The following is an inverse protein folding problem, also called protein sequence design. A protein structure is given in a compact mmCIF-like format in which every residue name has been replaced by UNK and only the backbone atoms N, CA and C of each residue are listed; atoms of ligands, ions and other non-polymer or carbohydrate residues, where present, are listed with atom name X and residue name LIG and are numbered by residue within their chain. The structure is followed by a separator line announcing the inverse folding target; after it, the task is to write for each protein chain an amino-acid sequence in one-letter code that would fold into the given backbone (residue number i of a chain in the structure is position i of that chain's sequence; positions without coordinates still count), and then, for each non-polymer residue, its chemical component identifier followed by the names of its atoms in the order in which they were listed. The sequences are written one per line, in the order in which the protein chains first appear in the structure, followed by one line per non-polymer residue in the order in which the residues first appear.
data_IF_869596888581
#
_entry.id   IF_869596888581
#
_cell.length_a   1.000
_cell.length_b   1.000
_cell.length_c   1.000
_cell.angle_alpha   90.00
_cell.angle_beta   90.00
_cell.angle_gamma   90.00
#
_symmetry.space_group_name_H-M   'P 1'
#
loop_
_entity.id
_entity.type
_entity.pdbx_description
1 polymer ?
#
# COMPACT_ATOMS: atom_id res chain seq x y z
N UNK A 1 6.06 -5.43 8.47
CA UNK A 1 6.82 -6.10 9.43
C UNK A 1 6.29 -6.95 10.60
N UNK A 2 5.45 -6.55 11.27
CA UNK A 2 4.71 -6.96 12.43
C UNK A 2 4.27 -8.09 12.22
N UNK A 3 3.31 -8.00 10.75
CA UNK A 3 2.51 -9.33 10.28
C UNK A 3 3.11 -10.89 9.80
N UNK A 4 4.31 -10.18 9.49
CA UNK A 4 5.80 -11.33 9.14
C UNK A 4 6.05 -12.11 10.67
N UNK A 5 6.38 -11.43 11.51
CA UNK A 5 6.79 -11.84 12.70
C UNK A 5 5.65 -13.12 13.05
N UNK A 6 4.28 -12.37 12.87
CA UNK A 6 3.27 -13.39 13.87
C UNK A 6 3.18 -14.45 12.78
N UNK A 7 3.33 -14.10 11.23
CA UNK A 7 3.28 -15.57 10.67
C UNK A 7 4.59 -16.85 11.31
N UNK A 8 5.29 -16.17 11.40
CA UNK A 8 6.61 -16.96 11.98
C UNK A 8 6.02 -17.48 13.13
N UNK A 9 5.78 -16.40 13.88
CA UNK A 9 4.97 -17.22 15.84
C UNK A 9 4.17 -18.05 15.61
N UNK A 10 3.07 -17.86 14.82
CA UNK A 10 2.11 -18.93 14.42
C UNK A 10 2.28 -20.39 13.86
N UNK A 11 3.76 -20.26 12.68
CA UNK A 11 4.23 -21.06 12.03
C UNK A 11 5.28 -22.43 12.80
N UNK A 12 5.82 -21.22 13.82
CA UNK A 12 6.53 -22.24 14.83
C UNK A 12 5.97 -22.87 16.13
N UNK A 13 4.67 -22.52 15.89
CA UNK A 13 3.94 -22.64 17.50
C UNK A 13 2.62 -23.44 17.08
N UNK A 14 2.43 -23.80 15.31
CA UNK A 14 0.93 -24.78 15.08
C UNK A 14 -0.08 -23.77 15.59
N UNK A 15 0.07 -22.54 15.39
CA UNK A 15 -0.91 -21.54 15.85
C UNK A 15 -1.56 -21.45 17.17
N UNK A 16 -0.40 -22.03 17.68
CA UNK A 16 -0.61 -22.01 19.41
C UNK A 16 -0.23 -20.56 20.05
N UNK A 17 0.35 -19.86 19.54
CA UNK A 17 1.11 -18.44 19.72
C UNK A 17 0.87 -17.29 18.71
N UNK A 18 0.82 -16.10 19.14
CA UNK A 18 0.54 -15.15 17.74
C UNK A 18 1.55 -14.12 18.84
N UNK A 19 1.77 -12.78 17.88
CA UNK A 19 1.83 -11.57 18.18
C UNK A 19 1.63 -11.31 19.22
N UNK A 20 0.41 -10.88 19.44
CA UNK A 20 -0.77 -10.35 20.37
C UNK A 20 -0.18 -11.20 21.69
N UNK A 21 0.19 -12.66 21.61
CA UNK A 21 0.89 -12.84 23.30
C UNK A 21 2.23 -12.10 23.83
N UNK A 22 2.86 -12.26 22.26
CA UNK A 22 4.20 -11.43 22.77
C UNK A 22 4.26 -10.02 23.13
N UNK A 23 3.16 -9.41 22.69
CA UNK A 23 2.64 -7.63 23.05
C UNK A 23 1.78 -8.04 24.32
N UNK A 24 1.20 -8.75 25.02
CA UNK A 24 0.75 -9.15 25.98
C UNK A 24 1.84 -9.47 26.99
N UNK A 25 2.39 -10.26 26.46
CA UNK A 25 3.82 -10.63 27.89
C UNK A 25 4.53 -9.28 28.27
N UNK A 26 5.08 -8.43 26.80
CA UNK A 26 5.83 -7.15 27.09
C UNK A 26 5.18 -6.37 27.98
N UNK A 27 3.66 -6.04 27.33
CA UNK A 27 2.56 -5.09 28.47
C UNK A 27 2.94 -5.85 30.15
N UNK A 28 3.12 -7.09 30.49
CA UNK A 28 2.89 -7.25 31.49
C UNK A 28 4.06 -7.13 32.31
N UNK A 29 5.03 -7.46 31.55
CA UNK A 29 6.64 -7.49 32.13
C UNK A 29 6.85 -5.97 32.12
N UNK A 30 6.86 -4.99 31.19
CA UNK A 30 7.57 -4.09 31.08
C UNK A 30 6.13 -2.95 31.52
N UNK A 31 5.59 -2.57 30.49
CA UNK A 31 4.45 -1.23 30.78
C UNK A 31 3.76 -1.36 31.65
N UNK A 32 3.55 -2.65 32.59
CA UNK A 32 2.26 -2.62 34.14
C UNK A 32 3.57 -2.72 35.34
N UNK A 33 4.93 -2.71 34.71
CA UNK A 33 5.62 -2.37 35.65
C UNK A 33 6.44 -1.30 35.81
N UNK A 34 5.80 -0.15 35.43
CA UNK A 34 6.34 0.86 34.58
C UNK A 34 7.85 1.52 34.55
N UNK A 35 8.24 0.01 33.76
CA UNK A 35 9.71 -0.53 32.82
C UNK A 35 9.26 0.02 31.69
N UNK A 36 10.47 0.15 31.31
CA UNK A 36 10.72 0.30 29.05
C UNK A 36 11.27 -0.59 29.38
N UNK A 37 10.95 -1.12 27.33
CA UNK A 37 11.98 -1.85 27.10
C UNK A 37 13.02 -1.64 26.16
N UNK A 38 13.81 -2.21 25.76
CA UNK A 38 14.81 -2.00 25.01
C UNK A 38 14.44 -2.31 23.97
N UNK A 39 14.15 -1.70 22.55
CA UNK A 39 13.59 -1.65 21.30
C UNK A 39 13.74 -2.93 20.68
N UNK A 40 14.26 -3.20 19.64
CA UNK A 40 13.86 -4.62 18.89
C UNK A 40 14.34 -5.73 19.59
N UNK A 41 15.19 -5.70 20.86
CA UNK A 41 16.52 -6.48 21.08
C UNK A 41 14.90 -7.42 22.56
N UNK A 42 14.09 -6.72 23.08
CA UNK A 42 13.35 -7.34 23.99
C UNK A 42 11.91 -7.84 23.49
N UNK A 43 11.79 -7.11 22.11
CA UNK A 43 10.78 -7.97 21.41
C UNK A 43 11.17 -8.97 21.30
N UNK A 44 12.11 -9.42 20.30
CA UNK A 44 12.99 -10.69 20.08
C UNK A 44 13.18 -11.65 21.37
N UNK A 45 13.93 -11.08 22.27
CA UNK A 45 13.92 -12.10 23.23
C UNK A 45 12.13 -12.69 24.03
N UNK A 46 11.41 -11.70 23.52
CA UNK A 46 10.10 -12.06 24.03
C UNK A 46 9.35 -12.75 23.75
N UNK A 47 9.81 -12.71 21.82
CA UNK A 47 9.18 -13.76 21.33
C UNK A 47 9.72 -14.80 20.97
N UNK A 48 11.26 -15.43 21.09
CA UNK A 48 12.20 -16.29 21.45
C UNK A 48 11.40 -17.20 22.91
N UNK A 49 11.04 -16.46 23.77
CA UNK A 49 10.59 -17.19 25.07
C UNK A 49 9.28 -17.75 24.78
N UNK A 50 8.81 -17.00 23.78
CA UNK A 50 7.25 -17.50 24.27
C UNK A 50 7.07 -18.70 23.08
N UNK A 51 7.63 -18.59 22.05
CA UNK A 51 7.85 -20.08 20.93
C UNK A 51 8.76 -21.23 21.32
N UNK A 52 9.95 -20.88 22.39
CA UNK A 52 10.77 -21.73 22.36
C UNK A 52 11.79 -22.11 21.40
N UNK A 53 12.17 -20.44 20.33
CA UNK A 53 12.90 -20.54 19.10
C UNK A 53 13.14 -19.42 18.67
N UNK A 54 14.29 -19.81 18.34
CA UNK A 54 15.25 -18.36 17.53
C UNK A 54 14.52 -17.58 16.68
N UNK A 55 14.81 -16.29 17.26
CA UNK A 55 14.30 -15.20 15.94
C UNK A 55 15.69 -14.06 15.57
N UNK A 56 17.04 -14.71 16.18
CA UNK A 56 18.13 -14.10 16.06
C UNK A 56 18.33 -13.27 14.49
N UNK A 57 17.99 -14.79 13.62
CA UNK A 57 18.37 -14.30 11.77
C UNK A 57 17.25 -13.26 11.54
N UNK A 58 15.80 -13.18 11.62
CA UNK A 58 15.02 -12.31 11.31
C UNK A 58 15.07 -10.97 11.72
N UNK A 59 15.48 -11.11 13.15
CA UNK A 59 15.76 -9.18 13.69
C UNK A 59 16.82 -8.76 13.12
N UNK A 60 18.36 -9.94 13.29
CA UNK A 60 19.39 -9.56 12.85
C UNK A 60 19.05 -8.75 11.23
N UNK A 61 18.91 -9.51 9.79
CA UNK A 61 18.50 -9.37 8.29
C UNK A 61 17.66 -8.14 8.13
N UNK A 62 16.08 -8.28 8.99
CA UNK A 62 15.49 -7.35 8.65
C UNK A 62 14.83 -6.59 9.46
N UNK A 63 15.33 -6.60 10.57
CA UNK A 63 14.78 -5.29 12.08
C UNK A 63 15.80 -4.29 11.73
N UNK A 64 17.28 -4.83 12.16
CA UNK A 64 18.34 -4.20 12.00
C UNK A 64 19.23 -4.35 10.86
N UNK A 65 19.06 -5.19 9.79
CA UNK A 65 19.16 -5.05 8.71
C UNK A 65 19.08 -4.31 7.56
N UNK A 66 19.67 -4.28 6.44
CA UNK A 66 19.07 -3.45 4.65
C UNK A 66 18.30 -4.69 4.44
N UNK A 67 18.03 -6.22 4.71
CA UNK A 67 18.05 -6.62 3.87
C UNK A 67 15.92 -6.61 3.32
N UNK A 68 15.81 -7.16 1.73
CA UNK A 68 14.66 -6.75 1.50
C UNK A 68 13.93 -8.14 2.06
N UNK A 69 12.82 -8.08 2.78
CA UNK A 69 11.95 -8.69 3.45
C UNK A 69 11.54 -9.77 2.22
N UNK A 70 11.51 -11.23 2.55
CA UNK A 70 10.82 -12.70 2.04
C UNK A 70 9.57 -12.66 1.79
N UNK A 71 9.15 -11.98 1.30
CA UNK A 71 6.96 -11.84 1.63
C UNK A 71 6.82 -12.87 1.27
N UNK A 72 7.05 -13.69 -0.30
CA UNK A 72 6.23 -14.81 -0.42
C UNK A 72 6.76 -16.02 0.19
N UNK A 73 8.22 -16.00 0.68
CA UNK A 73 8.15 -17.36 1.53
C UNK A 73 7.20 -17.19 3.19
N UNK A 74 7.20 -16.01 3.83
CA UNK A 74 6.52 -16.23 4.74
C UNK A 74 4.81 -16.02 4.40
N UNK A 75 4.67 -15.54 3.83
CA UNK A 75 3.11 -15.61 3.37
C UNK A 75 2.60 -17.41 3.30
N UNK A 76 3.13 -17.65 2.38
CA UNK A 76 3.57 -19.18 2.15
C UNK A 76 3.02 -19.66 3.46
N UNK A 77 3.88 -19.51 4.34
CA UNK A 77 3.44 -20.03 5.84
C UNK A 77 2.10 -20.23 6.03
N UNK A 78 1.49 -18.99 6.17
CA UNK A 78 0.12 -18.65 6.22
C UNK A 78 -1.18 -18.91 4.78
N UNK A 79 -0.46 -19.65 4.04
CA UNK A 79 -1.39 -20.13 3.10
C UNK A 79 -1.49 -18.65 2.03
N UNK A 80 -0.68 -18.18 1.73
CA UNK A 80 -0.83 -16.70 1.24
C UNK A 80 -0.20 -16.60 0.41
N UNK A 81 -0.66 -15.92 -1.10
CA UNK A 81 0.16 -15.84 -2.38
C UNK A 81 0.88 -13.95 -2.33
N UNK A 82 1.59 -13.55 -2.67
CA UNK A 82 2.11 -12.04 -3.14
C UNK A 82 1.47 -12.37 -4.45
N UNK A 83 0.43 -11.89 -4.89
CA UNK A 83 0.49 -11.59 -6.84
C UNK A 83 0.91 -9.96 -6.77
N UNK A 84 1.90 -9.94 -8.43
CA UNK A 84 2.09 -8.86 -9.29
C UNK A 84 0.79 -8.45 -9.78
N UNK A 85 0.22 -7.88 -10.01
CA UNK A 85 -1.05 -7.14 -10.86
C UNK A 85 -0.41 -6.18 -11.35
N UNK A 86 -0.01 -5.82 -12.81
CA UNK A 86 0.06 -4.66 -13.62
C UNK A 86 -1.43 -3.78 -13.98
N UNK A 87 -1.71 -3.05 -13.44
CA UNK A 87 -2.98 -2.15 -13.79
C UNK A 87 -2.42 -1.04 -14.58
N UNK A 88 -2.91 -1.07 -15.73
CA UNK A 88 -3.06 0.32 -16.72
C UNK A 88 -4.10 0.88 -16.79
N UNK A 89 -3.78 2.59 -16.11
CA UNK A 89 -4.82 3.55 -15.85
C UNK A 89 -4.45 4.58 -16.61
N UNK A 90 -5.13 5.22 -17.18
CA UNK A 90 -5.70 6.58 -17.99
C UNK A 90 -4.80 7.27 -16.93
N UNK A 91 -4.18 8.32 -17.81
CA UNK A 91 -3.46 9.82 -16.54
C UNK A 91 -3.74 10.88 -17.83
N UNK A 92 -3.76 12.12 -17.03
CA UNK A 92 -4.17 13.52 -17.46
C UNK A 92 -2.09 13.81 -17.87
N UNK A 93 -1.77 13.02 -17.15
CA UNK A 93 -0.01 13.40 -17.53
C UNK A 93 0.43 15.32 -16.63
N UNK A 94 -0.93 16.02 -16.05
CA UNK A 94 -0.69 16.71 -15.66
C UNK A 94 -1.55 17.08 -14.17
N UNK A 95 -1.39 17.76 -13.21
CA UNK A 95 -1.79 18.08 -11.89
C UNK A 95 -2.37 19.91 -11.92
N UNK A 96 -3.43 19.76 -11.18
CA UNK A 96 -4.60 21.35 -11.24
C UNK A 96 -4.95 21.68 -10.04
N UNK A 97 -4.70 23.12 -9.39
CA UNK A 97 -5.23 23.99 -8.12
C UNK A 97 -6.68 23.50 -8.38
N UNK A 98 -8.17 23.94 -7.04
CA UNK A 98 -8.80 24.53 -7.85
C UNK A 98 -8.79 25.77 -6.20
N UNK A 99 -8.95 26.84 -7.28
CA UNK A 99 -8.40 28.35 -6.20
C UNK A 99 -9.37 29.01 -5.65
N UNK A 100 -9.48 29.63 -4.67
CA UNK A 100 -10.38 30.39 -3.84
C UNK A 100 -11.59 31.18 -4.66
N UNK A 101 -10.87 31.68 -5.91
CA UNK A 101 -12.05 32.39 -6.98
C UNK A 101 -12.39 31.83 -7.70
N UNK A 102 -12.42 29.57 -8.04
CA UNK A 102 -13.24 28.89 -8.39
C UNK A 102 -12.31 28.99 -9.63
N UNK A 103 -11.47 29.37 -9.97
CA UNK A 103 -10.82 28.97 -11.27
C UNK A 103 -9.49 27.82 -10.99
N UNK A 104 -9.43 27.01 -11.97
CA UNK A 104 -8.82 25.87 -11.96
C UNK A 104 -7.34 25.80 -12.94
N UNK A 105 -6.48 25.89 -11.73
CA UNK A 105 -5.00 26.81 -12.44
C UNK A 105 -3.75 25.30 -12.25
N UNK A 106 -3.12 24.98 -13.45
CA UNK A 106 -2.65 23.77 -13.68
C UNK A 106 -0.88 24.39 -12.77
N UNK A 107 -0.99 23.27 -11.66
CA UNK A 107 0.05 23.55 -10.82
C UNK A 107 1.25 22.58 -11.13
N UNK A 108 1.10 21.42 -12.41
CA UNK A 108 2.29 20.75 -12.48
C UNK A 108 2.16 19.84 -13.36
N UNK A 109 2.82 19.89 -14.80
CA UNK A 109 2.69 18.90 -15.78
C UNK A 109 3.75 18.08 -16.16
N UNK A 110 3.86 17.06 -15.67
CA UNK A 110 4.32 15.76 -16.44
C UNK A 110 5.03 16.06 -17.90
N UNK A 111 6.78 16.30 -17.88
CA UNK A 111 7.13 16.45 -18.87
C UNK A 111 7.13 15.26 -20.46
N UNK A 112 7.10 14.27 -19.79
CA UNK A 112 6.79 13.30 -21.28
C UNK A 112 5.70 13.04 -21.34
N UNK A 113 4.63 13.59 -20.62
CA UNK A 113 2.65 13.60 -20.84
C UNK A 113 2.53 14.35 -22.37
N UNK A 114 1.33 13.59 -22.63
CA UNK A 114 0.70 14.11 -24.14
C UNK A 114 0.33 15.13 -23.46
N UNK A 115 -0.33 16.18 -22.39
CA UNK A 115 -0.87 17.07 -22.54
C UNK A 115 0.67 18.18 -22.81
N UNK A 116 1.68 18.05 -21.96
CA UNK A 116 3.28 18.50 -22.07
C UNK A 116 3.60 19.04 -23.59
N UNK A 117 3.62 17.71 -24.36
CA UNK A 117 3.47 17.98 -25.83
C UNK A 117 2.62 18.56 -26.82
N UNK A 118 1.25 18.66 -26.23
CA UNK A 118 0.28 19.73 -26.49
C UNK A 118 0.40 21.17 -26.31
N UNK A 119 1.36 21.15 -25.37
CA UNK A 119 1.89 22.71 -24.68
C UNK A 119 1.04 23.12 -23.75
N UNK A 120 0.60 22.65 -22.74
CA UNK A 120 -0.32 22.78 -21.81
C UNK A 120 1.07 23.02 -20.64
N UNK A 121 1.19 24.27 -19.67
CA UNK A 121 2.30 24.64 -18.78
C UNK A 121 1.46 24.70 -17.64
N UNK A 122 2.17 24.59 -16.26
CA UNK A 122 2.12 25.59 -14.95
C UNK A 122 1.94 26.76 -15.18
N UNK A 123 0.72 27.09 -14.46
CA UNK A 123 0.22 28.46 -14.33
C UNK A 123 -0.84 28.81 -15.17
N UNK A 124 -1.60 27.77 -15.89
CA UNK A 124 -2.73 27.71 -17.39
C UNK A 124 -3.93 27.94 -16.38
N UNK A 125 -5.09 28.61 -16.75
CA UNK A 125 -6.11 28.42 -15.91
C UNK A 125 -6.91 27.67 -17.00
N UNK A 126 -7.66 26.95 -16.51
CA UNK A 126 -8.57 25.97 -17.08
C UNK A 126 -10.16 26.34 -17.32
N UNK A 127 -10.72 26.95 -18.28
CA UNK A 127 -11.70 27.36 -18.55
C UNK A 127 -12.52 26.53 -19.28
N UNK A 128 -12.38 25.53 -19.67
CA UNK A 128 -13.18 24.64 -20.28
C UNK A 128 -12.41 23.10 -20.51
N UNK A 129 -13.60 22.07 -20.38
CA UNK A 129 -13.00 20.89 -20.29
C UNK A 129 -13.85 19.98 -21.56
N UNK A 130 -13.56 19.70 -22.24
CA UNK A 130 -14.28 18.65 -23.51
C UNK A 130 -16.10 19.70 -23.80
N UNK A 131 -16.48 20.96 -24.01
CA UNK A 131 -16.83 21.77 -24.47
C UNK A 131 -17.91 22.07 -23.19
N UNK A 132 -17.68 21.91 -21.62
CA UNK A 132 -18.22 22.18 -20.49
C UNK A 132 -17.57 22.47 -19.71
N UNK A 133 -18.20 22.19 -18.62
CA UNK A 133 -17.22 22.93 -17.03
C UNK A 133 -16.32 21.79 -16.44
N UNK A 134 -15.45 22.41 -16.23
CA UNK A 134 -14.49 21.21 -15.40
C UNK A 134 -14.59 20.06 -14.23
N UNK A 135 -14.81 18.89 -14.33
CA UNK A 135 -15.08 18.05 -13.33
C UNK A 135 -14.56 18.70 -11.80
N UNK A 136 -15.86 19.18 -10.88
CA UNK A 136 -15.87 19.07 -9.84
C UNK A 136 -14.79 17.82 -9.26
N UNK A 137 -14.47 16.64 -10.26
CA UNK A 137 -13.85 15.44 -9.22
C UNK A 137 -13.45 14.89 -10.40
N UNK A 138 -11.98 15.63 -10.91
CA UNK A 138 -11.22 14.98 -11.61
C UNK A 138 -11.05 14.01 -11.64
N UNK A 139 -10.54 13.33 -10.54
CA UNK A 139 -10.33 12.03 -10.49
C UNK A 139 -11.13 10.57 -10.72
N UNK A 140 -12.30 11.11 -10.44
CA UNK A 140 -13.66 9.78 -10.87
C UNK A 140 -13.78 10.30 -12.15
N UNK A 141 -14.01 11.50 -12.98
CA UNK A 141 -13.97 11.63 -14.46
C UNK A 141 -12.98 10.93 -15.29
N UNK A 142 -11.81 10.92 -14.15
CA UNK A 142 -10.56 9.98 -15.28
C UNK A 142 -10.57 8.56 -15.23
N UNK A 143 -11.23 7.77 -14.26
CA UNK A 143 -11.58 6.59 -13.74
C UNK A 143 -12.36 6.01 -15.12
N UNK A 144 -13.80 7.01 -15.48
CA UNK A 144 -14.42 6.78 -16.57
C UNK A 144 -13.99 6.88 -18.04
N UNK A 145 -12.26 7.25 -18.16
CA UNK A 145 -12.30 7.61 -19.35
C UNK A 145 -11.25 6.31 -19.42
N UNK A 146 -10.19 6.12 -20.87
CA UNK A 146 -9.37 5.30 -21.28
C UNK A 146 -8.41 5.58 -21.90
N UNK A 147 -7.25 4.74 -21.42
CA UNK A 147 -5.71 6.01 -22.11
C UNK A 147 -6.32 6.02 -23.53
N UNK A 148 -5.77 7.31 -24.37
CA UNK A 148 -6.09 7.27 -25.26
C UNK A 148 -7.17 8.23 -25.89
N UNK A 149 -8.52 8.39 -24.90
CA UNK A 149 -9.41 9.14 -25.12
C UNK A 149 -8.63 10.57 -25.15
N UNK A 150 -9.62 11.58 -26.34
CA UNK A 150 -9.27 12.94 -26.76
C UNK A 150 -9.41 13.74 -25.23
N UNK A 151 -8.76 14.46 -24.82
CA UNK A 151 -9.32 15.67 -23.75
C UNK A 151 -9.02 16.63 -24.61
N UNK A 152 -9.71 17.99 -24.92
CA UNK A 152 -10.06 19.02 -25.04
C UNK A 152 -9.94 20.11 -24.17
N UNK A 153 -9.17 21.08 -24.03
CA UNK A 153 -9.16 22.12 -23.07
C UNK A 153 -9.53 23.49 -23.86
N UNK A 154 -9.80 24.44 -23.05
CA UNK A 154 -9.60 25.66 -23.03
C UNK A 154 -9.22 25.79 -22.05
N UNK A 155 -7.59 26.89 -21.86
CA UNK A 155 -7.11 27.08 -21.45
C UNK A 155 -6.88 29.16 -21.48
N UNK A 156 -6.40 29.38 -20.45
CA UNK A 156 -6.30 31.08 -20.35
C UNK A 156 -4.77 31.35 -19.97
N UNK A 157 -3.80 31.59 -20.97
CA UNK A 157 -2.62 31.99 -20.38
C UNK A 157 -2.64 33.15 -20.87
N UNK A 158 -2.33 33.98 -19.73
CA UNK A 158 -2.22 35.59 -19.53
C UNK A 158 -3.41 36.10 -19.97
N UNK A 159 -3.34 36.82 -20.76
CA UNK A 159 -5.03 37.40 -21.50
C UNK A 159 -5.05 36.32 -22.47
N UNK A 160 -5.10 35.38 -22.79
CA UNK A 160 -5.45 34.78 -24.48
C UNK A 160 -5.95 33.30 -23.94
N UNK A 161 -7.15 33.07 -24.82
CA UNK A 161 -7.91 31.90 -24.31
C UNK A 161 -7.16 31.04 -26.16
N UNK A 162 -6.51 29.90 -25.44
CA UNK A 162 -6.25 28.72 -26.16
C UNK A 162 -6.92 27.63 -25.90
N UNK A 163 -6.72 26.95 -27.27
CA UNK A 163 -7.42 25.17 -27.04
C UNK A 163 -6.32 24.45 -27.35
N UNK A 164 -6.21 23.74 -26.45
CA UNK A 164 -5.14 22.45 -26.64
C UNK A 164 -6.12 21.20 -26.72
N UNK A 165 -5.53 20.34 -27.14
CA UNK A 165 -6.17 19.45 -27.56
C UNK A 165 -4.93 17.80 -27.60
N UNK A 166 -4.99 16.39 -26.69
CA UNK A 166 -4.42 15.76 -26.57
C UNK A 166 -4.94 14.28 -26.03
N UNK A 167 -4.51 13.58 -26.41
CA UNK A 167 -4.62 11.97 -25.60
C UNK A 167 -4.45 11.99 -24.87
N UNK A 168 -5.63 11.35 -23.61
CA UNK A 168 -5.21 10.82 -22.40
C UNK A 168 -3.79 9.87 -22.34
N UNK A 169 -2.79 9.92 -21.57
CA UNK A 169 -1.68 8.88 -21.56
C UNK A 169 -2.27 7.82 -20.73
N UNK A 170 -1.53 6.62 -20.39
CA UNK A 170 -1.01 5.58 -19.70
C UNK A 170 -0.08 5.74 -18.62
N UNK A 171 -0.74 5.14 -17.49
CA UNK A 171 0.95 4.68 -16.58
C UNK A 171 0.44 3.11 -16.21
N UNK A 172 1.18 2.85 -16.10
CA UNK A 172 1.65 1.34 -15.30
C UNK A 172 1.33 1.30 -13.86
N UNK A 173 0.68 0.67 -13.17
CA UNK A 173 0.83 0.82 -11.60
C UNK A 173 0.90 -0.67 -11.46
N UNK A 174 2.39 -1.63 -11.19
CA UNK A 174 2.48 -2.04 -9.94
C UNK A 174 1.62 -2.83 -9.04
N UNK A 175 0.84 -3.54 -8.88
CA UNK A 175 0.34 -3.56 -7.65
C UNK A 175 0.77 -4.78 -6.70
N UNK A 176 1.13 -4.68 -5.77
CA UNK A 176 1.37 -6.27 -4.81
C UNK A 176 0.10 -6.33 -4.24
N UNK A 177 -0.83 -7.58 -4.44
CA UNK A 177 -2.25 -8.01 -3.92
C UNK A 177 -1.43 -9.37 -3.17
N UNK A 178 -2.01 -9.12 -1.68
CA UNK A 178 -2.14 -10.56 -0.98
C UNK A 178 -3.22 -11.12 -1.30
N UNK A 179 -3.67 -12.66 -1.72
CA UNK A 179 -4.31 -13.31 -2.06
C UNK A 179 -4.05 -15.09 -1.45
N UNK A 180 -5.09 -15.25 -1.02
CA UNK A 180 -5.01 -16.74 -0.43
C UNK A 180 -4.90 -18.08 -1.64
N UNK A 181 -3.69 -18.73 -0.98
CA UNK A 181 -3.52 -20.00 -2.09
C UNK A 181 -4.25 -20.98 -2.08
N UNK A 182 -4.71 -21.50 -2.81
CA UNK A 182 -5.79 -22.52 -3.07
C UNK A 182 -5.32 -23.62 -2.64
N UNK A 183 -3.88 -23.78 -2.89
CA UNK A 183 -2.96 -24.98 -2.54
C UNK A 183 -2.33 -25.25 -1.52
N UNK A 184 -2.66 -24.30 -0.63
CA UNK A 184 -2.11 -24.39 0.63
C UNK A 184 -2.80 -25.49 1.47
N UNK A 185 -1.68 -25.80 1.92
CA UNK A 185 -1.12 -26.73 3.05
C UNK A 185 -2.74 -27.00 4.39
N UNK A 186 -2.35 -27.84 5.16
CA UNK A 186 -3.70 -27.95 6.17
C UNK A 186 -2.83 -26.69 7.50
N UNK A 187 -1.84 -27.35 7.63
CA UNK A 187 -1.01 -26.22 8.55
C UNK A 187 -1.32 -25.01 8.38
N UNK A 188 -0.81 -24.81 7.10
CA UNK A 188 -1.29 -23.11 6.33
C UNK A 188 -2.33 -22.31 6.57
N UNK A 189 -3.16 -23.43 6.04
CA UNK A 189 -4.73 -22.36 6.24
C UNK A 189 -5.12 -22.32 7.65
N UNK A 190 -4.96 -23.42 8.36
CA UNK A 190 -4.83 -23.19 10.01
C UNK A 190 -4.38 -21.81 10.52
N UNK A 191 -3.25 -21.47 10.42
CA UNK A 191 -2.08 -20.54 10.37
C UNK A 191 -3.59 -19.28 10.01
N UNK A 192 -3.78 -19.00 8.27
CA UNK A 192 -4.28 -18.48 7.73
C UNK A 192 -5.64 -17.74 8.55
N UNK A 193 -6.60 -18.89 9.23
CA UNK A 193 -7.88 -18.78 9.69
C UNK A 193 -7.45 -18.40 11.25
N UNK A 194 -6.93 -18.58 12.17
CA UNK A 194 -5.90 -17.97 12.66
C UNK A 194 -5.59 -16.17 12.94
N UNK A 195 -5.23 -16.13 11.77
CA UNK A 195 -4.77 -14.23 11.45
C UNK A 195 -6.11 -13.88 11.03
N UNK A 196 -6.80 -14.44 10.39
CA UNK A 196 -8.20 -13.77 10.08
C UNK A 196 -9.42 -13.88 11.15
N UNK A 197 -8.95 -14.42 11.96
CA UNK A 197 -10.08 -14.32 13.21
C UNK A 197 -9.03 -13.91 14.48
N UNK A 198 -8.10 -13.84 14.55
CA UNK A 198 -7.35 -13.38 15.49
C UNK A 198 -7.51 -14.17 16.85
N UNK A 199 -7.17 -15.69 16.28
CA UNK A 199 -7.75 -16.70 17.37
C UNK A 199 -6.20 -17.41 17.20
N UNK A 200 -5.92 -17.88 18.36
CA UNK A 200 -4.41 -18.80 18.54
C UNK A 200 -5.56 -20.30 19.41
N UNK A 201 -4.83 -21.32 18.52
CA UNK A 201 -5.54 -23.28 18.73
C UNK A 201 -5.76 -23.20 20.32
N UNK A 202 -4.95 -22.47 20.88
CA UNK A 202 -4.80 -22.27 22.53
C UNK A 202 -6.20 -22.15 23.09
N UNK A 203 -7.42 -22.20 22.81
CA UNK A 203 -8.63 -22.67 23.85
C UNK A 203 -9.39 -23.59 24.09
N UNK A 204 -8.49 -24.82 23.57
CA UNK A 204 -9.11 -26.20 23.92
C UNK A 204 -8.06 -26.86 24.99
N UNK A 205 -7.98 -26.52 25.92
CA UNK A 205 -7.33 -27.31 27.55
C UNK A 205 -8.50 -27.07 28.13
N UNK A 206 -9.23 -28.08 29.24
CA UNK A 206 -10.31 -28.57 30.09
C UNK A 206 -9.59 -27.45 31.77
#
# INVERSE_FOLDING_TARGET
MADLLDILIRDRTGNGKSLDDVMRSLNMNFAKQGKTYRDSLDVRLTAERITDSSFEEFFRKYVAGTDSFPYQEILTLAGLALRTVERRRPTLGFSMEHEPNGRFVVSKVDPESPAAQAGLRAGDAIVNWNGGEVPRRVDRWLQEQKAGDLLKLRIRREEKEITIEFRLGEIKETLYVVGEDAHAGEKARHIREGILRGETSASAVR
#
